data_IF_571398951036
#
_entry.id   IF_571398951036
#
_cell.length_a   1.000
_cell.length_b   1.000
_cell.length_c   1.000
_cell.angle_alpha   90.00
_cell.angle_beta   90.00
_cell.angle_gamma   90.00
#
_symmetry.space_group_name_H-M   'P 1'
#
loop_
_entity.id
_entity.type
_entity.pdbx_description
1 polymer ?
#
# COMPACT_ATOMS: atom_id res chain seq x y z
N UNK A 1 -11.38 -7.21 -15.90
CA UNK A 1 -10.10 -7.39 -16.87
C UNK A 1 -10.39 -8.97 -16.23
N UNK A 2 -10.23 -9.74 -17.11
CA UNK A 2 -9.75 -11.38 -16.84
C UNK A 2 -8.04 -11.70 -16.83
N UNK A 3 -8.13 -11.09 -15.10
CA UNK A 3 -6.47 -12.00 -14.90
C UNK A 3 -6.09 -12.82 -15.62
N UNK A 4 -4.66 -13.00 -16.16
CA UNK A 4 -4.16 -14.24 -17.42
C UNK A 4 -4.00 -15.12 -16.31
N UNK A 5 -4.20 -16.33 -16.36
CA UNK A 5 -4.06 -17.39 -15.45
C UNK A 5 -2.00 -17.42 -15.02
N UNK A 6 -2.02 -16.89 -14.01
CA UNK A 6 -0.47 -16.67 -13.86
C UNK A 6 0.09 -17.75 -12.67
N UNK A 7 -0.49 -19.16 -13.78
CA UNK A 7 0.72 -20.24 -13.42
C UNK A 7 2.09 -20.30 -13.55
N UNK A 8 3.32 -20.42 -12.20
CA UNK A 8 4.60 -20.37 -12.71
C UNK A 8 5.14 -19.07 -12.95
N UNK A 9 4.46 -18.11 -12.17
CA UNK A 9 5.45 -16.66 -12.36
C UNK A 9 6.20 -16.82 -10.81
N UNK A 10 7.70 -16.84 -10.95
CA UNK A 10 8.23 -16.89 -9.63
C UNK A 10 9.07 -15.62 -9.58
N UNK A 11 8.72 -14.49 -9.54
CA UNK A 11 9.03 -13.42 -8.86
C UNK A 11 9.07 -12.97 -7.74
N UNK A 12 10.28 -12.06 -7.07
CA UNK A 12 11.21 -12.18 -6.37
C UNK A 12 10.66 -10.05 -5.80
N UNK A 13 9.98 -10.20 -4.24
CA UNK A 13 9.60 -9.09 -4.41
C UNK A 13 10.28 -8.72 -2.92
N UNK A 14 10.72 -7.38 -2.92
CA UNK A 14 11.72 -6.95 -1.53
C UNK A 14 10.85 -5.84 -0.72
N UNK A 15 10.55 -6.83 0.76
CA UNK A 15 9.61 -5.91 1.32
C UNK A 15 10.58 -5.31 2.59
N UNK A 16 10.91 -3.93 2.95
CA UNK A 16 11.94 -3.31 3.60
C UNK A 16 11.28 -3.23 5.10
N UNK A 17 11.77 -3.72 6.04
CA UNK A 17 11.12 -3.57 7.34
C UNK A 17 12.36 -4.08 8.70
N UNK A 18 11.84 -3.11 9.36
CA UNK A 18 12.52 -3.88 10.77
C UNK A 18 11.90 -4.89 11.39
N UNK A 19 10.86 -5.39 11.26
CA UNK A 19 9.89 -6.04 11.80
C UNK A 19 9.56 -7.03 11.65
N UNK A 20 10.43 -8.43 10.62
CA UNK A 20 9.71 -9.38 9.78
C UNK A 20 8.38 -10.03 9.85
N UNK A 21 8.10 -10.44 11.21
CA UNK A 21 6.99 -10.90 11.90
C UNK A 21 5.55 -10.04 11.42
N UNK A 22 5.83 -8.71 11.26
CA UNK A 22 4.79 -7.60 11.07
C UNK A 22 4.23 -7.75 9.58
N UNK A 23 4.77 -8.44 8.61
CA UNK A 23 4.87 -8.70 7.31
C UNK A 23 4.34 -9.96 7.05
N UNK A 24 4.14 -11.04 7.63
CA UNK A 24 4.07 -12.18 7.56
C UNK A 24 2.74 -12.48 6.27
N UNK A 25 1.49 -11.65 6.63
CA UNK A 25 0.64 -11.54 5.85
C UNK A 25 0.80 -11.29 4.29
N UNK A 26 1.74 -10.24 4.52
CA UNK A 26 2.39 -9.92 2.88
C UNK A 26 2.92 -11.25 1.79
N UNK A 27 4.01 -11.74 2.76
CA UNK A 27 4.54 -12.85 2.25
C UNK A 27 3.91 -13.88 2.15
N UNK A 28 2.91 -14.36 2.91
CA UNK A 28 1.64 -15.17 2.96
C UNK A 28 1.29 -14.91 1.36
N UNK A 29 0.49 -14.06 1.17
CA UNK A 29 -0.43 -13.49 -0.85
C UNK A 29 0.38 -13.71 -1.50
N UNK A 30 1.67 -13.11 -1.15
CA UNK A 30 2.79 -13.55 -2.66
C UNK A 30 2.97 -14.68 -2.61
N UNK A 31 3.16 -15.56 -1.90
CA UNK A 31 3.45 -17.15 -1.69
C UNK A 31 1.94 -17.72 -2.44
N UNK A 32 1.21 -17.47 -2.14
CA UNK A 32 -0.07 -18.01 -2.68
C UNK A 32 -0.45 -17.51 -3.85
N UNK A 33 0.46 -16.93 -5.00
CA UNK A 33 0.45 -16.05 -6.30
C UNK A 33 1.75 -16.59 -7.04
N UNK A 34 2.34 -17.45 -6.12
CA UNK A 34 3.84 -18.25 -6.93
C UNK A 34 4.67 -17.61 -7.07
N UNK A 35 5.14 -16.39 -6.17
CA UNK A 35 6.16 -15.27 -5.79
C UNK A 35 6.47 -15.15 -4.41
N UNK A 36 7.35 -14.93 -4.75
CA UNK A 36 8.43 -14.80 -3.45
C UNK A 36 8.46 -13.44 -2.53
N UNK A 37 7.90 -13.41 -1.66
CA UNK A 37 8.28 -11.74 -0.92
C UNK A 37 9.30 -12.07 -0.07
N UNK A 38 10.69 -11.36 0.00
CA UNK A 38 11.56 -10.96 0.87
C UNK A 38 11.67 -10.40 2.14
N UNK A 39 11.41 -10.01 3.14
CA UNK A 39 11.53 -9.29 4.34
C UNK A 39 13.06 -8.77 4.67
N UNK A 40 13.38 -7.73 5.23
CA UNK A 40 14.91 -7.56 5.31
C UNK A 40 14.59 -5.86 5.35
N UNK A 41 16.16 -5.43 5.54
CA UNK A 41 16.59 -4.04 5.72
C UNK A 41 17.12 -3.58 4.55
N UNK A 42 17.83 -4.04 3.56
CA UNK A 42 19.09 -3.92 2.81
C UNK A 42 18.22 -4.44 1.18
N UNK A 43 18.28 -3.81 0.18
CA UNK A 43 17.86 -5.11 -1.15
C UNK A 43 18.69 -4.19 -2.18
N UNK A 44 19.66 -4.79 -3.19
CA UNK A 44 19.72 -4.21 -4.50
C UNK A 44 18.33 -4.49 -5.30
N UNK A 45 18.33 -3.72 -5.94
CA UNK A 45 16.90 -3.86 -6.72
C UNK A 45 16.81 -4.54 -8.14
N UNK A 46 18.39 -4.72 -8.65
CA UNK A 46 18.79 -5.59 -9.70
C UNK A 46 18.28 -7.15 -9.42
N UNK A 47 18.00 -7.49 -7.90
CA UNK A 47 17.79 -8.74 -7.29
C UNK A 47 16.37 -8.59 -7.37
N UNK A 48 15.73 -7.74 -7.75
CA UNK A 48 14.26 -8.35 -7.36
C UNK A 48 13.23 -7.59 -8.70
N UNK A 49 11.92 -8.47 -8.60
CA UNK A 49 11.15 -7.54 -9.75
C UNK A 49 10.45 -6.33 -9.53
N UNK A 50 9.92 -6.04 -8.01
CA UNK A 50 9.49 -4.93 -7.49
C UNK A 50 9.88 -4.56 -6.04
N UNK A 51 9.11 -3.47 -5.68
CA UNK A 51 8.94 -3.10 -4.26
C UNK A 51 7.62 -3.02 -3.39
N UNK A 52 7.28 -3.81 -2.62
CA UNK A 52 6.50 -3.64 -2.02
C UNK A 52 6.47 -2.69 -0.51
N UNK A 53 5.94 -1.79 -0.01
CA UNK A 53 6.50 -1.05 1.14
C UNK A 53 4.96 -1.97 1.91
N UNK A 54 5.06 -2.34 2.97
CA UNK A 54 4.47 -2.55 3.71
C UNK A 54 3.30 -1.62 4.57
N UNK A 55 2.36 -1.94 5.73
CA UNK A 55 1.80 -1.53 6.78
C UNK A 55 2.56 -0.94 7.61
N UNK A 56 2.24 -0.38 9.14
CA UNK A 56 3.21 0.21 10.51
C UNK A 56 3.01 1.29 10.93
N UNK A 57 3.88 1.58 11.87
CA UNK A 57 3.38 2.89 12.52
C UNK A 57 3.90 4.48 11.55
N UNK A 58 3.14 5.02 12.26
CA UNK A 58 2.97 6.56 11.84
C UNK A 58 4.50 7.10 11.33
N UNK A 59 4.67 7.39 9.40
CA UNK A 59 5.71 7.89 9.16
C UNK A 59 5.56 9.45 9.98
N UNK A 60 7.48 9.83 10.30
CA UNK A 60 7.52 10.93 11.27
C UNK A 60 7.09 12.21 10.09
N UNK A 61 6.40 13.28 10.97
CA UNK A 61 5.85 14.25 10.41
C UNK A 61 6.88 14.93 9.86
N UNK A 62 8.38 15.56 10.46
CA UNK A 62 9.58 16.16 9.83
C UNK A 62 9.53 15.68 8.72
N UNK A 63 9.12 14.68 7.90
CA UNK A 63 9.51 14.36 6.78
C UNK A 63 8.47 15.07 5.38
N UNK A 64 7.22 15.89 5.83
CA UNK A 64 6.49 16.41 5.35
C UNK A 64 5.77 18.09 5.86
N UNK A 65 6.62 18.26 6.85
CA UNK A 65 6.74 20.14 7.22
C UNK A 65 5.85 20.11 8.36
N UNK A 66 5.67 19.15 9.30
CA UNK A 66 4.39 19.04 10.51
C UNK A 66 5.37 18.98 11.64
N UNK A 67 5.03 19.16 12.62
CA UNK A 67 5.60 18.86 14.16
C UNK A 67 4.43 17.44 14.50
N UNK A 68 4.92 17.07 15.39
CA UNK A 68 4.78 15.76 15.80
C UNK A 68 3.18 15.59 17.11
N UNK A 69 2.20 15.33 16.61
CA UNK A 69 1.45 15.29 17.87
C UNK A 69 0.96 13.90 18.85
N UNK A 70 0.35 14.26 19.65
CA UNK A 70 0.48 13.18 20.53
C UNK A 70 -0.09 11.44 20.03
N UNK A 71 -1.04 11.65 19.41
CA UNK A 71 -1.76 10.39 18.75
C UNK A 71 -0.82 9.18 17.93
N UNK A 72 0.85 9.97 17.21
CA UNK A 72 1.68 9.18 16.32
C UNK A 72 2.54 8.27 17.31
N UNK A 73 2.52 7.32 16.63
CA UNK A 73 3.67 6.48 17.19
C UNK A 73 4.88 6.27 15.99
N UNK A 74 5.72 6.80 15.67
CA UNK A 74 6.92 6.80 14.45
C UNK A 74 8.45 6.32 14.99
N UNK A 75 8.76 5.58 13.78
CA UNK A 75 9.78 4.50 13.98
C UNK A 75 11.18 5.31 12.69
N UNK A 76 11.54 5.97 13.08
CA UNK A 76 12.52 6.87 12.38
C UNK A 76 13.70 5.79 11.87
N UNK A 77 14.06 4.66 12.19
CA UNK A 77 14.59 3.71 11.37
C UNK A 77 13.78 2.97 10.31
N UNK A 78 12.31 2.75 10.59
CA UNK A 78 11.57 2.26 9.71
C UNK A 78 11.80 3.65 8.44
N UNK A 79 11.38 4.16 8.73
CA UNK A 79 11.32 5.35 8.02
C UNK A 79 12.51 5.63 6.59
N UNK A 80 13.64 5.76 7.23
CA UNK A 80 15.45 5.94 7.13
C UNK A 80 15.41 4.64 6.30
N UNK A 81 15.35 3.52 6.76
CA UNK A 81 14.87 2.43 5.81
C UNK A 81 14.09 2.44 4.90
N UNK A 82 12.57 2.58 4.43
CA UNK A 82 11.92 2.65 3.59
C UNK A 82 12.02 3.66 2.59
N UNK A 83 12.07 4.69 2.86
CA UNK A 83 12.83 5.78 2.04
C UNK A 83 13.82 5.58 1.20
N UNK A 84 15.20 4.86 1.91
CA UNK A 84 15.92 4.72 0.89
C UNK A 84 15.49 3.37 0.40
N UNK A 85 15.18 2.19 0.47
CA UNK A 85 14.57 1.37 -0.59
C UNK A 85 13.57 1.97 -1.41
N UNK A 86 12.51 2.29 -1.10
CA UNK A 86 12.18 3.65 -2.22
C UNK A 86 13.06 4.24 -3.43
N UNK A 87 13.93 5.20 -2.85
CA UNK A 87 15.01 6.21 -4.02
C UNK A 87 15.38 5.04 -4.67
N UNK A 88 15.86 3.89 -4.10
CA UNK A 88 17.21 2.97 -5.34
C UNK A 88 15.96 1.89 -6.33
N UNK A 89 14.99 1.62 -5.44
CA UNK A 89 14.14 1.09 -6.82
C UNK A 89 13.51 1.74 -7.72
N UNK A 90 13.09 3.07 -7.66
CA UNK A 90 12.22 4.45 -7.98
C UNK A 90 13.20 4.42 -9.21
N UNK A 91 14.78 4.89 -8.68
CA UNK A 91 16.00 5.07 -9.36
C UNK A 91 16.47 3.71 -11.13
N UNK A 92 16.34 2.66 -10.35
CA UNK A 92 16.07 1.47 -10.97
C UNK A 92 15.14 1.04 -12.22
N UNK A 93 13.99 2.06 -12.29
CA UNK A 93 12.18 2.04 -12.70
C UNK A 93 11.79 0.66 -12.72
N UNK A 94 11.79 0.46 -11.30
CA UNK A 94 11.20 -0.89 -10.69
C UNK A 94 9.70 -0.89 -10.29
N UNK A 95 8.44 -1.74 -10.66
CA UNK A 95 7.60 -1.64 -9.71
C UNK A 95 7.45 -1.35 -8.37
N UNK A 96 6.59 -0.04 -7.91
CA UNK A 96 6.66 -0.08 -6.56
C UNK A 96 4.91 -0.04 -6.21
N UNK A 97 4.61 -0.89 -4.93
CA UNK A 97 3.48 -0.88 -4.40
C UNK A 97 3.28 -0.42 -3.05
N UNK A 98 2.70 0.57 -2.78
CA UNK A 98 2.58 0.61 -0.85
C UNK A 98 1.09 0.97 -0.51
N UNK A 99 1.32 -0.04 0.86
CA UNK A 99 0.28 -0.10 1.54
C UNK A 99 0.06 0.33 2.51
N UNK A 100 -1.37 1.18 2.85
CA UNK A 100 -1.46 1.53 4.47
C UNK A 100 -0.23 2.67 4.67
N UNK A 101 0.83 2.53 5.67
CA UNK A 101 1.90 3.08 5.87
C UNK A 101 2.61 3.43 4.59
N UNK A 102 3.09 2.63 3.70
CA UNK A 102 3.42 2.57 2.23
C UNK A 102 2.81 3.24 1.52
N UNK A 103 1.72 3.41 1.48
CA UNK A 103 0.69 4.68 0.77
C UNK A 103 1.12 6.07 0.73
N UNK A 104 1.07 6.44 2.33
CA UNK A 104 1.22 7.59 2.54
C UNK A 104 2.92 7.78 2.93
N UNK A 105 3.39 6.89 2.78
CA UNK A 105 4.97 6.94 2.97
C UNK A 105 5.57 7.51 1.17
N UNK A 106 4.43 7.01 0.07
CA UNK A 106 4.44 7.39 -1.34
C UNK A 106 4.35 8.95 -1.71
N UNK A 107 3.27 9.15 -0.77
CA UNK A 107 2.81 10.13 -1.19
C UNK A 107 4.00 11.05 -0.26
N UNK A 108 4.48 10.96 0.67
CA UNK A 108 5.31 11.99 1.13
C UNK A 108 7.15 12.02 0.61
N UNK A 109 7.39 11.21 0.07
CA UNK A 109 8.36 10.87 -0.87
C UNK A 109 8.56 11.82 -2.15
N UNK A 110 6.82 11.82 -2.57
CA UNK A 110 6.47 12.78 -3.95
C UNK A 110 6.21 14.13 -3.47
N UNK A 111 6.16 14.92 -2.10
CA UNK A 111 6.60 16.17 -1.93
C UNK A 111 4.79 16.33 -1.28
N UNK A 112 3.82 15.25 -1.07
CA UNK A 112 2.67 14.91 -0.72
C UNK A 112 2.63 15.35 0.69
N UNK A 113 1.40 15.61 1.84
CA UNK A 113 1.09 15.78 3.13
C UNK A 113 0.41 15.11 3.41
N UNK A 114 0.09 14.77 4.45
CA UNK A 114 -0.85 14.01 5.44
C UNK A 114 -1.71 15.06 6.35
N UNK A 115 -3.45 14.63 6.63
CA UNK A 115 -3.74 14.62 7.72
C UNK A 115 -3.26 13.56 8.85
N UNK A 116 -2.82 14.41 10.02
CA UNK A 116 -1.95 13.74 10.74
C UNK A 116 -2.84 12.86 11.82
N UNK A 117 -4.28 13.51 12.29
CA UNK A 117 -5.46 12.33 13.09
C UNK A 117 -6.77 12.96 12.11
N UNK A 118 -7.54 12.24 11.47
CA UNK A 118 -8.45 11.95 10.68
C UNK A 118 -9.80 12.78 11.73
N UNK A 119 -10.50 13.60 11.13
CA UNK A 119 -11.71 14.10 11.65
C UNK A 119 -12.54 12.84 12.33
N UNK A 120 -12.54 11.93 11.15
CA UNK A 120 -13.69 10.52 10.63
C UNK A 120 -12.77 9.54 11.05
N UNK A 121 -11.62 9.46 12.29
CA UNK A 121 -10.65 8.65 12.28
C UNK A 121 -11.24 7.58 12.55
N UNK A 122 -12.79 7.37 13.73
CA UNK A 122 -13.39 6.52 14.40
C UNK A 122 -14.31 5.34 13.16
N UNK A 123 -14.36 6.04 12.15
CA UNK A 123 -14.73 4.97 10.77
C UNK A 123 -13.35 4.66 10.19
N UNK A 124 -12.50 4.34 10.12
CA UNK A 124 -10.90 4.19 9.34
C UNK A 124 -10.24 3.58 10.83
N UNK A 125 -10.51 3.78 12.06
CA UNK A 125 -9.68 2.70 13.19
C UNK A 125 -10.13 1.42 13.02
N UNK A 126 -9.02 0.47 13.43
CA UNK A 126 -9.90 -0.88 13.75
C UNK A 126 -10.91 -0.61 15.51
N UNK A 127 -11.67 -1.73 15.13
CA UNK A 127 -13.14 -1.83 16.23
C UNK A 127 -12.16 -2.06 17.55
N UNK A 128 -13.01 -1.85 18.73
CA UNK A 128 -12.68 -2.19 19.90
C UNK A 128 -12.19 -4.05 20.33
N UNK A 129 -13.02 -4.38 19.03
CA UNK A 129 -12.86 -5.99 19.15
C UNK A 129 -11.11 -6.42 18.54
N UNK A 130 -11.09 -5.23 18.24
CA UNK A 130 -9.05 -5.50 17.40
C UNK A 130 -9.41 -6.03 16.18
N UNK A 131 -10.49 -6.26 15.51
CA UNK A 131 -10.83 -6.46 13.95
C UNK A 131 -10.70 -5.25 13.18
N UNK A 132 -10.28 -5.11 11.94
CA UNK A 132 -10.12 -4.16 10.99
C UNK A 132 -11.94 -3.50 10.55
N UNK A 133 -12.10 -2.19 10.68
CA UNK A 133 -12.94 -1.35 10.38
C UNK A 133 -13.64 -1.97 9.11
N UNK A 134 -14.60 -1.32 8.58
CA UNK A 134 -15.09 -1.66 6.85
C UNK A 134 -15.21 -0.32 6.13
N UNK A 135 -15.66 -0.08 4.97
CA UNK A 135 -16.38 0.75 4.39
C UNK A 135 -16.62 0.96 3.00
N UNK A 136 -17.21 1.45 2.49
CA UNK A 136 -17.56 1.50 0.97
C UNK A 136 -17.05 2.59 0.28
N UNK A 137 -16.21 2.28 -0.77
CA UNK A 137 -15.55 3.66 -1.62
C UNK A 137 -15.74 3.38 -2.99
N UNK A 138 -15.83 4.94 -3.53
CA UNK A 138 -16.39 5.46 -4.80
C UNK A 138 -14.85 5.20 -5.78
N UNK A 139 -14.47 4.65 -6.89
CA UNK A 139 -13.38 4.93 -7.37
C UNK A 139 -13.64 5.60 -8.88
N UNK A 140 -12.29 6.62 -9.17
CA UNK A 140 -12.41 6.96 -10.42
C UNK A 140 -11.92 6.18 -11.61
N UNK A 141 -12.69 6.20 -12.81
CA UNK A 141 -12.77 5.92 -14.53
C UNK A 141 -10.96 5.88 -14.57
N UNK A 142 -10.68 5.41 -15.47
CA UNK A 142 -9.52 4.78 -15.77
C UNK A 142 -7.96 4.62 -15.19
N UNK A 143 -8.63 4.22 -13.91
CA UNK A 143 -7.46 4.18 -13.43
C UNK A 143 -7.09 2.48 -12.71
N UNK A 144 -6.18 2.47 -12.20
CA UNK A 144 -5.49 0.41 -11.88
C UNK A 144 -6.32 0.28 -11.29
N UNK A 145 -6.89 1.01 -9.96
CA UNK A 145 -8.14 0.14 -8.73
C UNK A 145 -9.54 -0.09 -9.87
N UNK A 146 -10.21 0.93 -10.40
CA UNK A 146 -10.86 0.45 -11.57
C UNK A 146 -11.18 -0.58 -12.35
N UNK A 147 -9.70 -0.90 -12.82
CA UNK A 147 -9.51 -1.82 -13.37
C UNK A 147 -9.52 -3.39 -12.67
N UNK A 148 -9.59 -3.03 -11.46
CA UNK A 148 -9.68 -4.28 -10.51
C UNK A 148 -11.01 -4.44 -10.10
N UNK A 149 -12.15 -3.52 -9.58
CA UNK A 149 -12.90 -3.28 -9.03
C UNK A 149 -14.37 -2.60 -9.49
N UNK A 150 -13.89 -2.01 -10.49
CA UNK A 150 -15.19 -1.12 -11.33
C UNK A 150 -15.32 0.18 -10.54
N UNK A 151 -16.21 0.55 -10.22
CA UNK A 151 -16.92 1.60 -10.05
C UNK A 151 -16.67 2.29 -8.35
N UNK A 152 -16.54 0.63 -7.12
CA UNK A 152 -16.90 0.96 -6.07
C UNK A 152 -16.29 -0.35 -5.81
N UNK A 153 -16.06 -0.50 -4.36
CA UNK A 153 -15.94 -2.09 -3.47
C UNK A 153 -15.89 -1.69 -2.57
N UNK A 154 -15.98 -2.53 -1.34
CA UNK A 154 -16.03 -2.60 0.22
C UNK A 154 -14.84 -3.03 0.61
N UNK A 155 -13.93 -2.05 1.22
CA UNK A 155 -12.12 -2.41 1.86
C UNK A 155 -12.64 -2.34 3.84
N UNK A 156 -11.47 -3.29 4.03
CA UNK A 156 -11.07 -2.85 5.50
C UNK A 156 -10.39 -1.54 5.67
N UNK A 157 -10.24 -1.08 6.96
CA UNK A 157 -9.51 -0.19 7.17
C UNK A 157 -9.57 -0.37 8.91
N UNK A 158 -8.00 0.77 9.10
CA UNK A 158 -7.25 0.07 10.20
C UNK A 158 -5.83 1.12 10.47
N UNK A 159 -6.36 2.50 10.21
CA UNK A 159 -5.66 4.12 9.99
C UNK A 159 -6.00 4.76 10.66
N UNK A 160 -5.58 6.21 11.17
CA UNK A 160 -6.24 7.35 11.75
C UNK A 160 -5.38 8.85 10.99
N UNK A 161 -4.42 8.12 10.06
CA UNK A 161 -3.83 9.40 9.56
C UNK A 161 -4.53 9.15 7.63
N UNK A 162 -4.55 10.26 7.27
CA UNK A 162 -5.02 9.65 5.38
C UNK A 162 -4.35 11.36 4.53
N UNK A 163 -4.14 10.60 3.63
CA UNK A 163 -3.53 11.79 2.46
C UNK A 163 -4.41 12.87 2.54
N UNK A 164 -3.49 14.51 2.41
CA UNK A 164 -4.34 15.63 2.58
C UNK A 164 -4.05 16.20 1.03
N UNK A 165 -2.67 16.35 0.62
CA UNK A 165 -2.33 16.89 -0.60
C UNK A 165 -1.50 15.26 -1.59
N UNK A 166 -2.20 14.97 -2.45
CA UNK A 166 -1.68 13.87 -3.55
C UNK A 166 -0.03 14.48 -3.69
N UNK A 167 0.87 13.87 -3.20
CA UNK A 167 2.27 14.38 -4.02
C UNK A 167 2.53 14.63 -5.61
N UNK A 168 3.81 15.06 -6.12
CA UNK A 168 3.82 15.45 -7.80
C UNK A 168 3.72 14.35 -8.26
N UNK A 169 2.74 14.37 -9.17
CA UNK A 169 2.56 13.06 -10.50
C UNK A 169 1.78 11.84 -9.72
N UNK A 170 1.14 12.27 -8.38
CA UNK A 170 0.38 11.33 -7.98
C UNK A 170 -1.08 12.04 -8.27
N UNK A 171 -2.04 10.94 -8.55
CA UNK A 171 -3.51 10.90 -8.63
C UNK A 171 -4.04 10.17 -7.42
N UNK A 172 -4.81 10.79 -7.18
CA UNK A 172 -5.85 10.28 -6.35
C UNK A 172 -7.20 9.41 -6.84
N UNK A 173 -7.49 8.08 -7.02
CA UNK A 173 -8.02 7.23 -7.60
C UNK A 173 -9.19 6.82 -6.96
N UNK A 174 -9.49 6.57 -5.40
CA UNK A 174 -10.38 5.83 -4.57
C UNK A 174 -10.67 6.50 -3.32
N UNK A 175 -11.35 6.81 -3.36
CA UNK A 175 -12.20 7.68 -1.94
C UNK A 175 -13.38 6.82 -1.02
N UNK A 176 -13.05 7.06 0.29
CA UNK A 176 -14.28 6.60 1.33
C UNK A 176 -15.76 7.55 0.60
N UNK A 177 -16.57 6.79 1.58
CA UNK A 177 -17.70 8.10 1.91
C UNK A 177 -17.59 9.15 2.61
N UNK A 178 -16.42 9.29 3.38
CA UNK A 178 -16.34 10.49 4.10
C UNK A 178 -15.72 11.06 3.17
N UNK A 179 -14.80 11.03 2.28
CA UNK A 179 -13.61 11.52 1.66
C UNK A 179 -12.12 11.59 1.66
N UNK A 180 -11.62 10.33 2.35
CA UNK A 180 -10.58 9.82 2.79
C UNK A 180 -9.86 9.46 1.40
N UNK A 181 -8.77 10.13 0.96
CA UNK A 181 -8.01 9.21 -0.23
C UNK A 181 -7.62 7.81 0.33
N UNK A 182 -8.04 6.86 -0.50
CA UNK A 182 -7.63 4.87 -0.18
C UNK A 182 -6.82 4.48 -1.51
N UNK A 183 -6.71 4.99 -2.39
CA UNK A 183 -5.45 4.94 -3.53
C UNK A 183 -5.26 6.04 -4.60
N UNK A 184 -3.68 6.17 -4.25
CA UNK A 184 -2.97 6.96 -5.24
C UNK A 184 -2.17 5.43 -6.75
N UNK A 185 -2.13 6.57 -7.60
CA UNK A 185 -1.51 6.06 -8.94
C UNK A 185 -0.64 7.31 -9.36
N UNK A 186 0.70 6.77 -9.55
CA UNK A 186 1.40 8.08 -10.47
C UNK A 186 1.36 8.01 -12.49
N UNK A 187 1.08 8.90 -12.42
CA UNK A 187 0.97 9.63 -13.71
C UNK A 187 1.88 8.73 -14.88
N UNK A 188 2.88 8.34 -14.76
CA UNK A 188 3.60 8.17 -15.58
C UNK A 188 4.65 7.24 -14.78
N UNK A 189 5.16 6.86 -13.41
CA UNK A 189 6.09 5.63 -12.71
C UNK A 189 5.04 4.41 -12.54
N UNK A 190 6.31 3.39 -12.65
CA UNK A 190 5.16 2.37 -11.93
C UNK A 190 5.17 2.41 -10.72
N UNK A 191 4.32 3.16 -10.48
CA UNK A 191 3.67 2.81 -8.55
C UNK A 191 2.16 3.11 -8.66
N UNK A 192 1.93 2.26 -7.56
CA UNK A 192 0.77 2.19 -7.06
C UNK A 192 0.41 2.05 -5.48
N UNK A 193 -0.49 2.51 -4.91
CA UNK A 193 -0.86 2.23 -3.04
C UNK A 193 -1.99 2.21 -2.85
N UNK A 194 -2.51 1.62 -1.91
CA UNK A 194 -4.07 1.64 -1.61
C UNK A 194 -3.57 1.80 0.14
N UNK A 195 -4.83 2.60 0.60
CA UNK A 195 -4.62 3.04 2.44
C UNK A 195 -5.06 1.66 2.89
N UNK A 196 -5.98 1.05 2.41
CA UNK A 196 -6.62 0.05 3.35
C UNK A 196 -5.58 -1.34 3.11
N UNK A 197 -5.86 -2.88 4.12
CA UNK A 197 -5.06 -3.87 3.85
C UNK A 197 -5.23 -5.08 3.10
N UNK A 198 -4.91 -5.02 1.91
CA UNK A 198 -5.33 -6.17 1.18
C UNK A 198 -4.67 -7.50 1.74
N UNK A 199 -4.00 -7.69 2.39
CA UNK A 199 -2.92 -8.59 3.13
C UNK A 199 -4.00 -9.50 3.91
N UNK A 200 -5.29 -8.61 4.30
CA UNK A 200 -6.16 -8.77 5.33
C UNK A 200 -7.39 -9.39 4.99
N UNK A 201 -7.69 -9.23 3.43
CA UNK A 201 -8.78 -9.51 2.38
C UNK A 201 -9.07 -10.50 1.81
N UNK A 202 -7.57 -11.77 1.83
CA UNK A 202 -7.59 -12.68 0.76
C UNK A 202 -6.90 -13.65 1.28
N UNK A 203 -7.80 -14.82 0.84
CA UNK A 203 -6.91 -16.05 1.02
C UNK A 203 -7.42 -16.76 2.45
N UNK A 204 -6.59 -16.88 3.22
CA UNK A 204 -7.26 -17.22 4.61
C UNK A 204 -7.35 -16.22 5.72
N UNK A 205 -7.22 -15.13 5.49
CA UNK A 205 -7.90 -13.72 5.54
C UNK A 205 -9.15 -13.11 4.69
N UNK A 206 -9.57 -14.01 3.79
CA UNK A 206 -10.83 -13.74 3.04
C UNK A 206 -11.93 -12.87 4.02
N UNK A 207 -12.85 -12.32 3.87
CA UNK A 207 -14.06 -12.03 4.28
C UNK A 207 -15.06 -11.51 3.56
N UNK A 208 -16.49 -11.91 4.03
CA UNK A 208 -17.80 -11.83 3.20
C UNK A 208 -18.14 -10.10 2.87
N UNK A 209 -17.38 -9.99 3.73
CA UNK A 209 -18.31 -7.95 4.07
C UNK A 209 -17.20 -7.21 3.18
N UNK A 210 -15.82 -7.78 2.33
CA UNK A 210 -14.75 -7.13 1.59
C UNK A 210 -14.59 -7.34 0.56
N UNK A 211 -14.27 -6.87 -0.27
CA UNK A 211 -13.73 -6.83 -1.76
C UNK A 211 -12.59 -8.13 -1.36
N UNK A 212 -11.96 -8.96 -2.68
CA UNK A 212 -11.21 -9.92 -2.77
C UNK A 212 -10.00 -8.73 -2.57
N UNK A 213 -9.47 -8.85 -1.71
CA UNK A 213 -7.62 -8.63 -1.83
C UNK A 213 -6.70 -8.86 -2.77
N UNK A 214 -6.42 -9.94 -2.91
CA UNK A 214 -5.81 -10.86 -3.97
C UNK A 214 -5.27 -10.17 -5.05
N UNK A 215 -6.62 -9.72 -5.28
CA UNK A 215 -6.80 -9.13 -7.13
C UNK A 215 -5.09 -7.82 -7.31
N UNK A 216 -5.42 -7.09 -6.01
CA UNK A 216 -4.48 -5.63 -5.97
C UNK A 216 -3.29 -6.55 -5.56
N UNK A 217 -2.88 -7.39 -4.92
CA UNK A 217 -1.12 -7.97 -5.50
C UNK A 217 -1.35 -8.65 -7.18
N UNK A 218 -2.58 -9.12 -7.50
CA UNK A 218 -2.21 -10.03 -8.93
C UNK A 218 -1.87 -9.28 -9.34
N UNK A 219 -2.24 -7.52 -9.71
CA UNK A 219 -2.24 -6.26 -10.82
C UNK A 219 -1.21 -5.99 -10.60
N UNK A 220 0.05 -5.93 -9.51
CA UNK A 220 1.06 -5.50 -8.89
C UNK A 220 2.44 -6.73 -9.63
N UNK A 221 2.04 -7.58 -9.37
CA UNK A 221 2.72 -8.68 -9.68
C UNK A 221 2.93 -8.83 -11.50
N UNK A 222 1.51 -8.41 -12.01
CA UNK A 222 1.47 -8.36 -13.10
C UNK A 222 2.55 -7.10 -13.91
N UNK A 223 1.99 -5.80 -13.38
CA UNK A 223 3.37 -4.90 -13.69
C UNK A 223 4.42 -5.03 -13.23
N UNK A 224 5.00 -5.80 -12.30
CA UNK A 224 6.54 -6.73 -12.02
C UNK A 224 6.80 -7.04 -13.66
N UNK A 225 5.90 -8.81 -13.89
CA UNK A 225 6.44 -9.09 -15.11
C UNK A 225 6.47 -8.42 -16.10
N UNK A 226 5.96 -7.79 -16.45
CA UNK A 226 5.71 -6.84 -17.51
C UNK A 226 7.19 -5.94 -17.74
N UNK A 227 7.76 -5.66 -16.97
CA UNK A 227 8.88 -4.90 -17.03
C UNK A 227 10.29 -5.85 -16.12
N UNK A 228 10.24 -7.26 -16.63
CA UNK A 228 11.49 -8.56 -16.35
C UNK A 228 12.25 -8.36 -17.21
#
# INVERSE_FOLDING_TARGET
MKFRNMTGINLKIAIPTNRPQAVVNYINALAQLDSHGEAGRCFNPSDYDGLLLPGGWDVNPSRYGKDRIPQETVDDDLDALQFEALDRFLTAGKPVFGICRGHQLLNIAFGGTLIQHLPCAGNHTSLPTGEDNVHRTRIEQNSFIHLIYGAGCTVNSSHHQGVEHPGKGLRAVMYSEDGVIEALEHDSLPVWSVQWHPERMCFSHSRNDTADGSLVFRFFLEQCQKRK
#
